data_IF_440744307149
#
_entry.id   IF_440744307149
#
_cell.length_a   1.000
_cell.length_b   1.000
_cell.length_c   1.000
_cell.angle_alpha   90.00
_cell.angle_beta   90.00
_cell.angle_gamma   90.00
#
_symmetry.space_group_name_H-M   'P 1'
#
loop_
_entity.id
_entity.type
_entity.pdbx_description
1 polymer ?
#
# COMPACT_ATOMS: atom_id res chain seq x y z
N UNK A 1 8.04 24.16 -6.26
CA UNK A 1 9.14 24.39 -6.03
C UNK A 1 10.17 23.39 -4.81
N UNK A 2 11.42 23.31 -4.85
CA UNK A 2 11.79 22.49 -3.92
C UNK A 2 12.05 23.44 -2.28
N UNK A 3 10.86 23.32 -2.05
CA UNK A 3 10.88 24.40 -0.43
C UNK A 3 11.78 23.83 0.75
N UNK A 4 11.41 24.74 1.96
CA UNK A 4 11.75 24.14 3.33
C UNK A 4 11.40 23.26 3.51
N UNK A 5 11.76 22.62 3.97
CA UNK A 5 10.77 20.92 5.38
C UNK A 5 9.66 22.02 6.03
N UNK A 6 8.47 22.23 5.42
CA UNK A 6 7.31 22.17 6.80
C UNK A 6 7.02 21.91 7.74
N UNK A 7 7.41 20.81 7.86
CA UNK A 7 7.21 19.55 8.89
C UNK A 7 8.48 18.56 9.74
N UNK A 8 8.89 19.47 10.67
CA UNK A 8 10.16 18.58 11.42
C UNK A 8 10.02 17.85 11.76
N UNK A 9 10.89 16.44 11.72
CA UNK A 9 10.82 15.05 12.42
C UNK A 9 11.97 14.92 14.09
N UNK A 10 11.52 14.79 14.79
CA UNK A 10 12.69 13.90 15.65
C UNK A 10 12.27 12.39 16.08
N UNK A 11 13.36 11.48 15.45
CA UNK A 11 13.13 10.09 15.49
C UNK A 11 13.08 9.32 17.11
N UNK A 12 14.17 9.82 17.73
CA UNK A 12 13.85 9.63 19.08
C UNK A 12 15.07 8.31 18.77
N UNK A 13 15.26 7.60 17.89
CA UNK A 13 16.01 6.59 17.40
C UNK A 13 17.61 6.47 17.34
N UNK A 14 18.32 5.69 17.72
CA UNK A 14 19.65 5.70 17.89
C UNK A 14 19.79 4.03 17.58
N UNK A 15 21.32 4.63 16.37
CA UNK A 15 22.13 3.29 15.99
C UNK A 15 22.68 2.24 16.90
N UNK A 16 22.59 0.83 16.27
CA UNK A 16 23.51 0.10 17.44
C UNK A 16 24.99 0.62 18.20
N UNK A 17 25.60 1.27 16.94
CA UNK A 17 26.76 1.61 17.42
C UNK A 17 26.75 2.94 18.54
N UNK A 18 25.09 3.17 18.70
CA UNK A 18 25.12 4.31 20.03
C UNK A 18 25.11 5.81 18.66
N UNK A 19 24.92 5.85 17.70
CA UNK A 19 25.17 7.82 17.36
C UNK A 19 23.46 7.74 16.84
N UNK A 20 23.03 9.10 17.63
CA UNK A 20 21.79 8.99 17.00
C UNK A 20 21.38 9.30 16.00
N UNK A 21 20.18 8.84 15.37
CA UNK A 21 19.49 9.43 13.88
C UNK A 21 19.61 10.57 14.40
N UNK A 22 19.92 11.68 12.85
CA UNK A 22 19.69 13.01 13.03
C UNK A 22 17.47 13.60 13.34
N UNK A 23 17.71 14.83 13.78
CA UNK A 23 16.66 15.64 13.84
C UNK A 23 16.36 16.06 12.40
N UNK A 24 15.30 16.34 11.74
CA UNK A 24 14.87 17.10 10.84
C UNK A 24 14.20 18.25 10.86
N UNK A 25 14.76 19.59 11.40
CA UNK A 25 14.25 20.75 11.48
C UNK A 25 13.45 21.11 10.75
N UNK A 26 12.33 21.91 11.01
CA UNK A 26 11.35 22.61 10.41
C UNK A 26 12.17 23.62 9.95
N UNK A 27 11.77 23.99 8.68
CA UNK A 27 12.57 25.32 7.96
C UNK A 27 13.78 24.98 7.43
N UNK A 28 14.25 24.11 7.29
CA UNK A 28 15.53 23.57 7.02
C UNK A 28 15.46 23.87 5.34
N UNK A 29 16.08 24.58 4.14
CA UNK A 29 16.47 24.34 3.25
C UNK A 29 17.16 23.33 2.60
N UNK A 30 16.45 23.35 1.67
CA UNK A 30 17.01 22.35 0.62
C UNK A 30 18.20 22.49 0.11
N UNK A 31 19.75 22.14 -0.11
CA UNK A 31 20.42 22.62 -0.94
C UNK A 31 21.31 21.39 -1.86
N UNK A 32 21.92 21.95 -2.49
CA UNK A 32 22.85 20.28 -3.01
C UNK A 32 23.60 19.90 -2.05
N UNK A 33 23.53 18.49 -2.06
CA UNK A 33 24.42 17.33 -1.64
C UNK A 33 25.47 16.67 -2.61
N UNK A 34 26.21 15.77 -1.76
CA UNK A 34 27.17 15.71 -2.65
C UNK A 34 27.42 14.33 -3.43
N UNK A 35 26.02 13.95 -3.80
CA UNK A 35 25.64 12.91 -4.77
C UNK A 35 25.01 13.53 -6.10
N UNK A 36 24.25 14.77 -5.96
CA UNK A 36 23.31 15.10 -7.46
C UNK A 36 23.06 16.67 -6.56
N UNK A 37 22.96 17.74 -7.19
CA UNK A 37 22.35 18.97 -7.49
C UNK A 37 21.14 19.05 -7.31
N UNK A 38 20.42 20.24 -6.43
CA UNK A 38 18.83 20.24 -6.48
C UNK A 38 18.46 20.18 -7.64
N UNK A 39 18.88 21.04 -9.10
CA UNK A 39 19.02 21.28 -10.77
C UNK A 39 18.88 20.12 -10.97
N UNK A 40 19.92 18.21 -10.61
CA UNK A 40 20.22 17.66 -10.98
C UNK A 40 18.83 16.94 -10.94
N UNK A 41 18.23 16.66 -9.75
CA UNK A 41 16.64 15.93 -9.35
C UNK A 41 15.78 16.74 -10.29
N UNK A 42 15.41 18.09 -10.15
CA UNK A 42 14.79 18.94 -11.14
C UNK A 42 14.30 18.25 -12.20
N UNK A 43 15.69 18.31 -12.99
CA UNK A 43 16.01 17.78 -14.73
C UNK A 43 15.62 16.06 -14.50
N UNK A 44 16.16 15.55 -13.44
CA UNK A 44 15.25 14.12 -13.83
C UNK A 44 13.57 14.45 -13.71
N UNK A 45 13.18 15.15 -12.63
CA UNK A 45 11.58 15.02 -12.60
C UNK A 45 10.85 15.94 -13.88
N UNK A 46 11.75 16.96 -14.46
CA UNK A 46 11.36 17.40 -15.93
C UNK A 46 11.34 16.46 -17.14
N UNK A 47 12.50 15.71 -17.44
CA UNK A 47 12.54 14.63 -18.33
C UNK A 47 11.59 13.51 -18.37
N UNK A 48 11.30 12.76 -16.84
CA UNK A 48 10.00 12.42 -17.16
C UNK A 48 8.49 12.92 -16.99
N UNK A 49 8.44 13.94 -16.94
CA UNK A 49 7.13 14.74 -17.07
C UNK A 49 7.06 15.07 -18.52
N UNK A 50 8.16 15.61 -19.23
CA UNK A 50 8.41 15.86 -20.72
C UNK A 50 7.76 14.55 -21.11
N UNK A 51 8.73 13.26 -20.84
CA UNK A 51 8.25 12.43 -21.19
C UNK A 51 6.52 11.46 -21.59
N UNK A 52 6.11 11.45 -20.29
CA UNK A 52 4.72 11.52 -19.81
C UNK A 52 3.70 12.30 -21.06
N UNK A 53 3.93 13.81 -20.66
CA UNK A 53 3.21 14.97 -21.84
C UNK A 53 3.39 14.32 -22.84
N UNK A 54 4.07 13.80 -23.22
CA UNK A 54 4.86 13.34 -24.84
C UNK A 54 4.41 11.87 -25.62
N UNK A 55 3.73 11.26 -23.91
CA UNK A 55 3.52 9.77 -24.89
C UNK A 55 4.58 9.18 -25.26
N UNK A 56 5.36 9.46 -24.86
CA UNK A 56 6.79 8.56 -25.23
C UNK A 56 8.42 8.78 -24.51
N UNK A 57 8.86 7.67 -24.31
CA UNK A 57 10.21 7.75 -24.12
C UNK A 57 11.24 7.44 -25.12
N UNK A 58 12.50 8.08 -24.48
CA UNK A 58 13.71 7.37 -25.45
C UNK A 58 14.67 6.37 -24.87
N UNK A 59 14.75 5.47 -25.63
CA UNK A 59 15.72 4.14 -24.80
C UNK A 59 17.40 4.90 -24.88
N UNK A 60 18.18 4.06 -24.32
CA UNK A 60 19.59 4.42 -24.27
C UNK A 60 20.19 4.13 -26.23
N UNK A 61 19.15 3.59 -27.06
CA UNK A 61 19.76 3.32 -27.81
C UNK A 61 18.64 4.42 -29.25
N UNK A 62 18.35 5.79 -28.10
CA UNK A 62 17.46 6.91 -28.74
C UNK A 62 16.50 6.08 -29.67
N UNK A 63 16.04 5.40 -30.00
CA UNK A 63 14.59 4.67 -30.16
C UNK A 63 13.42 5.30 -29.54
N UNK A 64 12.51 6.16 -30.19
CA UNK A 64 10.98 5.88 -29.50
C UNK A 64 10.32 5.19 -29.07
N UNK A 65 9.75 4.89 -28.17
CA UNK A 65 8.83 4.10 -27.37
C UNK A 65 8.15 4.61 -27.11
N UNK A 66 6.62 4.41 -27.05
CA UNK A 66 5.12 5.09 -26.99
C UNK A 66 4.54 4.13 -25.30
N UNK A 67 4.28 5.00 -24.65
CA UNK A 67 3.93 4.90 -23.69
C UNK A 67 2.07 4.22 -23.78
N UNK A 68 2.29 3.19 -23.66
CA UNK A 68 0.69 2.54 -24.45
C UNK A 68 0.12 2.04 -23.12
N UNK A 69 -1.48 1.66 -23.04
CA UNK A 69 -1.96 1.63 -21.40
C UNK A 69 -1.66 -0.01 -21.47
N UNK A 70 -1.48 -0.64 -22.12
CA UNK A 70 -0.67 -2.21 -21.54
C UNK A 70 0.51 -1.86 -21.03
N UNK A 71 1.63 -1.16 -21.57
CA UNK A 71 2.82 -1.51 -20.93
C UNK A 71 3.25 -0.21 -20.38
N UNK A 72 2.89 1.05 -20.42
CA UNK A 72 3.26 2.61 -19.46
C UNK A 72 3.32 2.87 -18.64
N UNK A 73 2.70 2.18 -17.65
CA UNK A 73 2.47 2.38 -16.47
C UNK A 73 4.08 1.66 -16.37
N UNK A 74 4.00 0.15 -16.28
CA UNK A 74 5.72 -0.37 -15.95
C UNK A 74 6.92 0.00 -16.66
N UNK A 75 7.21 0.49 -17.91
CA UNK A 75 7.87 1.53 -18.24
C UNK A 75 8.14 2.82 -17.67
N UNK A 76 7.16 3.56 -17.26
CA UNK A 76 7.16 4.60 -16.47
C UNK A 76 7.49 4.01 -14.74
N UNK A 77 7.44 3.28 -14.40
CA UNK A 77 7.74 2.70 -13.43
C UNK A 77 9.45 2.26 -13.19
N UNK A 78 9.65 1.55 -13.84
CA UNK A 78 11.29 0.79 -14.24
C UNK A 78 12.07 2.51 -14.28
N UNK A 79 11.72 3.42 -15.21
CA UNK A 79 12.13 4.91 -15.41
C UNK A 79 12.03 5.86 -14.24
N UNK A 80 11.25 5.80 -13.25
CA UNK A 80 11.08 6.77 -12.11
C UNK A 80 11.96 5.83 -11.13
N UNK A 81 12.21 4.72 -10.71
CA UNK A 81 12.51 4.29 -9.54
C UNK A 81 14.09 3.99 -10.39
N UNK A 82 14.22 3.86 -11.98
CA UNK A 82 15.74 3.47 -12.46
C UNK A 82 16.04 1.80 -11.95
N UNK A 83 15.17 1.37 -11.96
CA UNK A 83 15.97 -0.29 -11.40
C UNK A 83 16.16 -1.17 -12.83
N UNK A 84 17.16 -2.11 -12.69
CA UNK A 84 17.41 -3.00 -13.69
C UNK A 84 16.70 -3.08 -15.55
N UNK A 85 15.68 -2.53 -15.45
CA UNK A 85 14.80 -2.70 -16.51
C UNK A 85 14.66 -1.30 -16.80
N UNK A 86 15.10 -0.12 -16.53
CA UNK A 86 14.84 1.09 -16.55
C UNK A 86 15.82 1.23 -18.09
N UNK A 87 15.35 1.30 -19.11
CA UNK A 87 15.32 1.48 -20.75
C UNK A 87 16.53 2.61 -20.68
N UNK A 88 17.04 3.87 -20.08
CA UNK A 88 17.55 5.19 -20.29
C UNK A 88 17.99 5.65 -19.07
N UNK A 89 18.49 4.75 -17.84
CA UNK A 89 19.37 4.81 -16.85
C UNK A 89 20.14 6.58 -16.92
N UNK A 90 20.55 6.54 -17.80
CA UNK A 90 21.67 7.65 -17.83
C UNK A 90 20.65 9.31 -18.62
N UNK A 91 19.79 8.66 -19.41
CA UNK A 91 18.87 10.18 -19.03
C UNK A 91 17.64 10.31 -18.23
N UNK A 92 17.20 9.24 -17.48
CA UNK A 92 15.61 9.50 -16.68
C UNK A 92 16.33 9.52 -14.86
N UNK A 93 17.49 8.63 -14.80
CA UNK A 93 18.01 8.67 -13.94
C UNK A 93 17.13 7.79 -12.48
N UNK A 94 17.59 8.29 -11.44
CA UNK A 94 16.75 7.32 -10.43
C UNK A 94 15.67 8.24 -9.51
N UNK A 95 14.70 9.15 -10.23
CA UNK A 95 13.85 10.24 -9.47
C UNK A 95 13.74 10.07 -7.55
N UNK A 96 13.32 8.60 -7.42
CA UNK A 96 12.62 8.20 -6.35
C UNK A 96 13.94 8.33 -4.91
N UNK A 97 14.88 7.28 -5.50
CA UNK A 97 16.12 7.34 -4.48
C UNK A 97 17.04 8.59 -4.85
N UNK A 98 16.99 9.71 -5.33
CA UNK A 98 17.46 11.28 -5.41
C UNK A 98 16.35 11.69 -4.79
N UNK A 99 15.65 11.59 -4.86
CA UNK A 99 14.87 12.06 -3.22
C UNK A 99 14.61 12.00 -2.00
N UNK A 100 14.70 10.77 -2.15
CA UNK A 100 15.17 10.24 -0.34
C UNK A 100 16.25 10.72 -0.25
N UNK A 101 17.57 10.34 -0.29
CA UNK A 101 18.84 10.79 -0.66
C UNK A 101 18.77 12.55 -0.16
N UNK A 102 18.11 13.40 -0.88
CA UNK A 102 18.38 15.05 -0.57
C UNK A 102 17.16 15.09 0.17
N UNK A 103 16.83 14.86 1.18
CA UNK A 103 16.23 15.02 2.32
C UNK A 103 16.83 13.99 3.30
N UNK A 104 17.23 13.12 2.83
CA UNK A 104 17.96 11.91 3.64
C UNK A 104 19.29 12.87 4.60
N UNK A 105 19.92 13.51 3.60
CA UNK A 105 21.04 14.58 3.44
C UNK A 105 20.70 15.84 4.00
N UNK A 106 19.62 15.85 4.37
CA UNK A 106 19.39 17.87 4.47
C UNK A 106 20.18 18.10 5.68
N UNK A 107 20.91 16.92 6.73
CA UNK A 107 21.16 17.95 7.79
C UNK A 107 22.71 18.06 7.50
N UNK A 108 23.25 17.48 6.75
CA UNK A 108 24.66 16.67 6.80
C UNK A 108 25.00 17.17 5.10
N UNK A 109 24.88 17.80 4.08
CA UNK A 109 24.59 16.85 2.48
C UNK A 109 25.95 16.96 2.22
N UNK A 110 27.17 17.27 2.68
CA UNK A 110 28.54 17.12 2.44
C UNK A 110 29.56 16.23 2.90
N UNK A 111 28.94 15.82 4.34
CA UNK A 111 29.46 14.46 5.54
C UNK A 111 30.33 15.47 5.97
N UNK A 112 30.33 17.06 6.50
CA UNK A 112 31.55 17.86 7.08
C UNK A 112 30.85 17.10 8.71
N UNK A 113 30.06 17.21 9.34
CA UNK A 113 29.84 17.07 10.82
C UNK A 113 29.85 15.41 10.80
N UNK A 114 29.71 14.55 9.97
CA UNK A 114 29.96 13.04 10.67
C UNK A 114 28.67 12.29 10.83
N UNK A 115 27.43 13.32 10.41
CA UNK A 115 25.99 13.11 10.80
C UNK A 115 25.83 11.54 10.37
N UNK A 116 25.05 10.89 11.58
CA UNK A 116 24.77 9.61 11.20
C UNK A 116 23.44 9.40 9.44
N UNK A 117 23.34 8.08 9.03
CA UNK A 117 21.93 8.45 8.29
C UNK A 117 20.81 8.78 8.93
N UNK A 118 19.79 9.81 9.06
CA UNK A 118 18.65 9.92 8.87
C UNK A 118 17.25 8.74 8.50
N UNK A 119 16.34 8.66 9.09
CA UNK A 119 15.05 7.66 8.77
C UNK A 119 14.36 7.49 7.26
N UNK A 120 15.01 8.60 6.84
CA UNK A 120 14.41 8.73 4.91
C UNK A 120 15.41 7.71 4.17
N UNK A 121 16.84 7.33 4.48
CA UNK A 121 17.89 6.48 4.04
C UNK A 121 17.54 4.83 4.50
N UNK A 122 16.77 4.71 5.12
CA UNK A 122 16.02 3.23 5.49
C UNK A 122 14.81 2.98 5.40
N UNK A 123 14.47 1.74 4.33
CA UNK A 123 13.35 1.05 4.28
C UNK A 123 12.59 0.97 5.78
N UNK A 124 12.83 0.86 6.63
CA UNK A 124 12.17 0.23 8.05
C UNK A 124 11.85 1.15 9.00
N UNK A 125 12.64 2.58 8.84
CA UNK A 125 12.30 4.20 9.57
C UNK A 125 11.38 5.12 8.41
N UNK A 126 11.54 4.71 7.34
CA UNK A 126 11.15 5.84 6.28
C UNK A 126 9.69 6.48 6.41
N UNK A 127 8.82 5.57 6.88
CA UNK A 127 7.48 5.82 7.09
C UNK A 127 7.02 6.46 8.18
N UNK A 128 7.97 6.50 8.96
CA UNK A 128 7.88 7.81 9.87
C UNK A 128 7.93 9.01 10.04
N UNK A 129 8.80 9.45 9.15
CA UNK A 129 9.00 11.10 8.53
C UNK A 129 7.41 10.85 7.65
N UNK A 130 7.04 12.52 8.28
CA UNK A 130 6.20 13.02 7.02
C UNK A 130 6.57 13.36 6.16
N UNK A 131 7.86 13.64 6.13
CA UNK A 131 8.66 13.86 4.48
C UNK A 131 8.75 13.11 3.51
N UNK A 132 8.30 11.56 4.00
CA UNK A 132 8.07 10.38 2.93
C UNK A 132 7.10 10.52 2.25
N UNK A 133 5.87 10.81 3.14
CA UNK A 133 4.49 10.95 2.50
C UNK A 133 4.77 12.14 1.31
N UNK A 134 5.46 13.26 1.53
CA UNK A 134 5.65 13.78 0.48
C UNK A 134 6.44 13.79 -0.84
N UNK A 135 7.29 13.12 -0.27
CA UNK A 135 8.02 12.44 -1.46
C UNK A 135 7.55 11.61 -2.10
N UNK A 136 6.29 10.51 -1.94
CA UNK A 136 5.70 9.46 -2.53
C UNK A 136 4.63 9.95 -3.33
N UNK A 137 3.80 11.01 -2.91
CA UNK A 137 2.77 12.43 -2.93
C UNK A 137 3.70 12.77 -4.62
N UNK A 138 4.81 12.95 -4.26
CA UNK A 138 5.20 13.86 -5.51
C UNK A 138 5.79 12.76 -6.69
N UNK A 139 6.06 11.89 -6.51
CA UNK A 139 6.07 10.43 -7.34
C UNK A 139 4.65 10.30 -7.59
N UNK A 140 3.80 10.20 -7.01
CA UNK A 140 2.03 9.36 -7.19
C UNK A 140 1.95 10.66 -8.39
N UNK A 141 2.19 12.12 -8.63
CA UNK A 141 1.81 13.20 -9.23
C UNK A 141 2.01 12.58 -10.60
N UNK A 142 3.33 11.82 -11.27
CA UNK A 142 3.72 11.72 -12.31
C UNK A 142 2.94 10.28 -12.84
N UNK A 143 3.02 9.33 -12.20
CA UNK A 143 1.63 8.08 -12.51
C UNK A 143 -0.06 8.82 -12.69
N UNK A 144 0.03 9.68 -11.61
CA UNK A 144 -1.20 10.24 -12.49
C UNK A 144 -1.56 10.73 -13.35
N UNK A 145 -0.54 11.92 -13.95
CA UNK A 145 -0.42 12.55 -14.98
C UNK A 145 -0.59 11.61 -16.19
N UNK A 146 0.20 10.68 -15.68
CA UNK A 146 -0.27 9.66 -17.10
C UNK A 146 -1.28 9.21 -17.39
N UNK A 147 -2.05 8.36 -16.22
CA UNK A 147 -3.45 8.13 -15.82
C UNK A 147 -4.01 9.11 -16.70
N UNK A 148 -3.71 10.02 -16.45
CA UNK A 148 -4.99 11.39 -16.84
C UNK A 148 -5.11 11.39 -18.43
N UNK A 149 -4.03 11.02 -19.39
CA UNK A 149 -3.87 11.20 -20.65
C UNK A 149 -4.46 9.74 -21.26
N UNK A 150 -5.07 8.59 -20.49
CA UNK A 150 -4.87 7.73 -20.91
C UNK A 150 -6.98 7.65 -21.21
N UNK A 151 -7.33 6.83 -21.96
CA UNK A 151 -8.70 7.05 -22.48
C UNK A 151 -9.49 6.71 -21.44
N UNK A 152 -10.49 7.04 -20.70
CA UNK A 152 -11.81 6.75 -20.02
C UNK A 152 -11.86 5.17 -20.24
N UNK A 153 -12.63 4.99 -19.65
CA UNK A 153 -13.30 3.58 -19.53
C UNK A 153 -14.68 3.85 -20.02
N UNK A 154 -15.41 3.01 -21.17
CA UNK A 154 -16.72 3.42 -21.27
C UNK A 154 -17.93 2.82 -20.45
N UNK A 155 -19.27 2.60 -20.72
CA UNK A 155 -19.21 2.22 -20.08
C UNK A 155 -19.52 0.96 -20.49
N UNK A 156 -19.44 -0.09 -21.65
CA UNK A 156 -19.13 -1.00 -22.07
C UNK A 156 -17.96 -1.67 -21.36
N UNK A 157 -16.84 -0.96 -21.33
CA UNK A 157 -15.89 -1.61 -20.85
C UNK A 157 -15.94 -2.22 -19.42
N UNK A 158 -16.60 -1.55 -18.43
CA UNK A 158 -17.38 -1.70 -17.54
C UNK A 158 -18.26 -2.27 -16.92
N UNK A 159 -19.43 -1.95 -17.75
CA UNK A 159 -20.67 -3.00 -17.93
C UNK A 159 -20.55 -4.79 -17.43
N UNK A 160 -20.76 -5.67 -16.61
CA UNK A 160 -20.69 -6.52 -16.92
C UNK A 160 -22.13 -7.56 -17.54
N UNK A 161 -22.85 -7.08 -18.70
CA UNK A 161 -23.66 -8.31 -19.26
C UNK A 161 -24.34 -9.24 -18.19
N UNK A 162 -25.24 -9.55 -18.08
CA UNK A 162 -26.12 -10.70 -16.71
C UNK A 162 -25.87 -10.36 -15.90
N UNK A 163 -24.85 -9.53 -14.88
CA UNK A 163 -24.15 -9.89 -13.57
C UNK A 163 -24.65 -8.28 -12.95
N UNK A 164 -25.72 -8.67 -11.63
CA UNK A 164 -25.93 -7.53 -11.31
C UNK A 164 -25.60 -7.60 -10.08
N UNK A 165 -24.93 -6.43 -8.91
CA UNK A 165 -25.06 -6.47 -7.25
C UNK A 165 -26.00 -6.23 -6.81
N UNK A 166 -27.20 -6.92 -6.45
CA UNK A 166 -28.40 -6.52 -5.55
C UNK A 166 -28.65 -5.36 -4.29
N UNK A 167 -27.21 -5.90 -3.41
CA UNK A 167 -26.79 -5.23 -2.15
C UNK A 167 -25.72 -5.90 -2.01
N UNK A 168 -24.86 -5.02 -0.82
CA UNK A 168 -23.74 -5.37 0.11
C UNK A 168 -24.43 -4.80 1.35
N UNK A 169 -24.01 -5.41 1.96
CA UNK A 169 -23.90 -5.11 3.74
C UNK A 169 -22.79 -5.84 3.92
N UNK A 170 -22.43 -5.29 5.50
CA UNK A 170 -20.67 -5.16 6.14
C UNK A 170 -21.08 -5.14 7.26
N UNK A 171 -20.81 -5.94 8.44
CA UNK A 171 -20.89 -5.96 9.95
C UNK A 171 -20.48 -4.46 10.59
N UNK A 172 -20.76 -3.94 11.58
CA UNK A 172 -20.13 -2.85 12.31
C UNK A 172 -18.67 -3.09 12.41
N UNK A 173 -18.18 -2.00 12.06
CA UNK A 173 -17.08 -1.18 11.87
C UNK A 173 -16.67 -0.90 12.89
N UNK A 174 -15.62 -1.11 13.63
CA UNK A 174 -14.69 -0.88 15.09
C UNK A 174 -13.69 -1.23 15.12
N UNK A 175 -12.88 0.24 15.26
CA UNK A 175 -11.39 0.22 16.01
C UNK A 175 -11.19 0.19 17.53
N UNK A 176 -10.00 -0.20 18.26
CA UNK A 176 -9.33 0.03 19.42
C UNK A 176 -7.60 -0.42 18.92
N UNK A 177 -7.29 0.09 19.98
CA UNK A 177 -5.58 -0.10 20.38
C UNK A 177 -5.49 -1.09 21.57
N UNK A 178 -4.82 -2.40 20.75
CA UNK A 178 -4.53 -3.41 21.60
C UNK A 178 -2.72 -3.47 21.95
N UNK A 179 -2.59 -4.19 23.27
CA UNK A 179 -1.33 -4.51 23.59
C UNK A 179 -0.34 -5.40 22.40
N UNK A 180 0.46 -5.01 22.11
CA UNK A 180 1.33 -6.13 21.29
C UNK A 180 2.68 -5.73 22.06
N UNK A 181 3.45 -7.39 22.09
CA UNK A 181 4.54 -7.54 22.40
C UNK A 181 5.66 -8.24 21.67
N UNK A 182 6.67 -7.48 21.80
CA UNK A 182 8.21 -8.04 20.94
C UNK A 182 9.20 -7.99 21.48
N UNK A 183 10.32 -8.94 21.19
CA UNK A 183 11.43 -9.61 21.72
C UNK A 183 12.35 -8.37 21.29
N UNK A 184 13.28 -8.27 22.56
CA UNK A 184 14.16 -7.08 22.11
C UNK A 184 15.58 -7.67 22.11
N UNK A 185 15.82 -9.04 22.32
CA UNK A 185 16.77 -9.69 22.65
C UNK A 185 18.17 -9.29 22.06
N UNK A 186 17.58 -9.32 20.50
CA UNK A 186 18.38 -9.47 19.33
C UNK A 186 19.33 -7.64 19.12
N UNK A 187 19.04 -6.81 20.25
CA UNK A 187 18.88 -5.24 20.39
C UNK A 187 20.20 -4.97 21.32
N UNK A 188 20.26 -6.36 22.56
CA UNK A 188 21.12 -5.97 23.52
C UNK A 188 22.38 -6.45 23.63
N UNK A 189 23.39 -5.92 24.05
CA UNK A 189 24.92 -6.57 23.74
C UNK A 189 24.56 -7.79 25.02
N UNK A 190 25.39 -8.84 24.77
CA UNK A 190 25.17 -10.20 25.61
C UNK A 190 26.79 -10.28 25.68
N UNK A 191 28.14 -10.31 27.19
CA UNK A 191 28.87 -10.52 26.79
C UNK A 191 29.31 -11.75 26.45
N UNK A 192 28.80 -13.20 27.25
CA UNK A 192 28.86 -14.24 26.40
C UNK A 192 27.75 -14.83 25.76
N UNK A 193 28.10 -15.67 24.69
CA UNK A 193 26.62 -16.45 24.08
C UNK A 193 26.08 -17.23 24.80
N UNK A 194 26.42 -18.09 25.77
CA UNK A 194 25.90 -18.62 26.62
C UNK A 194 25.00 -18.30 27.79
N UNK A 195 24.67 -16.76 28.02
CA UNK A 195 23.67 -15.94 28.60
C UNK A 195 22.92 -15.44 27.34
N UNK A 196 22.52 -15.54 26.20
CA UNK A 196 22.10 -15.37 25.27
C UNK A 196 20.52 -15.96 25.53
N UNK A 197 20.61 -17.40 25.90
CA UNK A 197 19.32 -17.87 26.36
C UNK A 197 18.64 -17.25 27.48
N UNK A 198 19.30 -16.36 28.20
CA UNK A 198 18.55 -16.05 29.55
C UNK A 198 17.86 -14.81 29.48
N UNK A 199 18.50 -13.95 28.12
CA UNK A 199 18.03 -12.59 28.43
C UNK A 199 16.80 -12.16 27.53
N UNK A 200 15.76 -12.31 28.30
CA UNK A 200 14.13 -11.73 27.63
C UNK A 200 13.71 -10.61 28.17
N UNK A 201 14.02 -9.40 27.15
CA UNK A 201 13.77 -7.99 27.20
C UNK A 201 12.42 -7.77 26.12
N UNK A 202 11.64 -7.49 26.57
CA UNK A 202 10.18 -7.36 25.74
C UNK A 202 9.81 -5.73 26.14
N UNK A 203 9.70 -5.23 24.51
CA UNK A 203 9.10 -4.46 24.22
C UNK A 203 7.46 -4.38 23.95
N UNK A 204 6.57 -3.63 24.76
CA UNK A 204 4.60 -3.44 24.80
C UNK A 204 4.67 -2.28 23.97
N UNK A 205 3.87 -2.60 22.91
CA UNK A 205 3.28 -0.82 22.10
C UNK A 205 1.88 -1.60 22.05
N UNK A 206 1.07 -0.53 22.09
CA UNK A 206 0.09 0.15 21.41
C UNK A 206 -0.12 -0.07 20.06
N UNK A 207 -1.01 -1.13 19.71
CA UNK A 207 -1.06 -0.46 18.19
C UNK A 207 -2.58 -0.64 17.93
N UNK A 208 -2.72 -0.20 16.46
CA UNK A 208 -4.47 0.40 16.14
C UNK A 208 -4.66 -1.04 15.63
N UNK A 209 -6.10 -1.48 15.87
CA UNK A 209 -6.64 -2.98 15.57
C UNK A 209 -8.08 -2.68 15.04
N UNK A 210 -8.47 -3.76 14.84
CA UNK A 210 -10.55 -3.79 13.85
C UNK A 210 -10.95 -4.85 14.91
N UNK A 211 -12.06 -5.25 14.93
CA UNK A 211 -12.98 -6.11 15.30
C UNK A 211 -12.96 -7.18 13.98
N UNK A 212 -12.86 -8.04 13.54
CA UNK A 212 -13.15 -8.88 12.47
C UNK A 212 -14.55 -7.97 12.10
N UNK A 213 -14.93 -8.01 10.48
CA UNK A 213 -16.44 -7.82 10.39
C UNK A 213 -16.40 -8.86 8.86
N UNK A 214 -17.80 -8.84 8.47
CA UNK A 214 -17.69 -10.02 7.89
C UNK A 214 -18.92 -8.74 6.11
N UNK A 215 -18.16 -9.11 5.12
CA UNK A 215 -18.70 -8.68 4.01
C UNK A 215 -20.19 -9.64 3.40
N UNK A 216 -21.21 -8.64 2.54
CA UNK A 216 -21.99 -9.53 1.94
C UNK A 216 -22.13 -9.52 1.02
N UNK A 217 -22.37 -9.95 -0.24
CA UNK A 217 -22.58 -9.55 -1.31
C UNK A 217 -23.51 -10.12 -2.16
N UNK A 218 -24.82 -9.43 -2.30
CA UNK A 218 -25.86 -10.26 -3.17
C UNK A 218 -25.69 -10.21 -4.45
N UNK A 219 -25.72 -10.98 -5.53
CA UNK A 219 -25.51 -10.89 -6.70
C UNK A 219 -26.86 -11.33 -7.59
N UNK A 220 -27.01 -11.15 -8.55
CA UNK A 220 -28.11 -11.88 -9.40
C UNK A 220 -27.46 -11.80 -10.50
N UNK A 221 -27.47 -13.41 -11.01
CA UNK A 221 -26.74 -13.78 -12.52
C UNK A 221 -27.64 -14.03 -13.63
N UNK A 222 -27.68 -13.53 -14.69
CA UNK A 222 -28.25 -14.26 -16.05
C UNK A 222 -27.32 -15.69 -16.38
N UNK A 223 -25.99 -15.60 -15.75
CA UNK A 223 -25.05 -17.08 -16.13
C UNK A 223 -24.58 -17.67 -15.41
N UNK A 224 -23.99 -18.98 -15.12
CA UNK A 224 -22.87 -19.17 -14.05
C UNK A 224 -21.56 -18.55 -15.03
N UNK A 225 -20.87 -17.72 -13.96
CA UNK A 225 -19.31 -17.21 -14.82
C UNK A 225 -18.61 -17.00 -12.84
N UNK A 226 -17.18 -16.79 -13.63
CA UNK A 226 -16.35 -16.93 -12.83
C UNK A 226 -15.89 -14.84 -13.19
N UNK A 227 -16.01 -14.94 -11.89
CA UNK A 227 -15.88 -13.34 -11.53
C UNK A 227 -15.01 -13.19 -10.38
N UNK A 228 -14.22 -11.43 -10.70
CA UNK A 228 -13.29 -11.02 -9.66
C UNK A 228 -13.93 -9.95 -8.73
N UNK A 229 -14.28 -10.30 -7.52
CA UNK A 229 -14.70 -9.47 -6.66
C UNK A 229 -13.82 -8.11 -6.11
N UNK A 230 -13.86 -6.76 -6.01
CA UNK A 230 -12.80 -6.10 -6.00
C UNK A 230 -13.44 -5.10 -4.76
N UNK A 231 -12.65 -5.03 -3.83
CA UNK A 231 -13.82 -4.21 -2.28
C UNK A 231 -12.70 -2.90 -2.19
N UNK A 232 -13.51 -1.64 -2.39
CA UNK A 232 -12.55 -0.44 -2.06
C UNK A 232 -12.89 0.28 -0.62
N UNK A 233 -12.37 0.73 -0.01
CA UNK A 233 -12.63 1.93 0.74
C UNK A 233 -11.84 3.24 0.79
N UNK A 234 -13.06 4.06 0.60
CA UNK A 234 -12.44 5.81 0.71
C UNK A 234 -13.03 7.24 1.25
N UNK A 235 -12.46 8.00 1.25
CA UNK A 235 -13.01 9.08 2.05
C UNK A 235 -14.12 9.79 1.75
N UNK A 236 -15.72 9.81 1.84
CA UNK A 236 -16.64 10.14 1.84
C UNK A 236 -16.80 12.00 1.37
N UNK A 237 -16.07 12.45 2.18
CA UNK A 237 -15.84 14.08 2.39
C UNK A 237 -14.41 14.33 2.23
N UNK A 238 -14.12 15.58 1.73
CA UNK A 238 -12.62 16.11 1.87
C UNK A 238 -12.93 16.47 3.16
N UNK A 239 -11.58 17.10 3.60
CA UNK A 239 -11.21 17.89 4.29
C UNK A 239 -11.77 19.10 5.25
N UNK A 240 -12.76 19.77 4.42
CA UNK A 240 -13.60 20.83 4.85
C UNK A 240 -14.89 20.56 4.99
N UNK A 241 -15.23 19.43 5.18
CA UNK A 241 -16.76 18.43 5.07
C UNK A 241 -17.51 18.69 3.84
N UNK A 242 -16.95 19.17 2.52
CA UNK A 242 -17.87 18.85 1.01
C UNK A 242 -18.05 17.28 0.85
N UNK A 243 -19.03 16.91 0.09
CA UNK A 243 -19.20 16.09 -0.86
C UNK A 243 -17.83 15.74 -2.08
N UNK A 244 -17.44 14.16 -1.46
CA UNK A 244 -16.22 14.29 -2.97
C UNK A 244 -16.85 13.62 -3.69
N UNK A 245 -17.09 14.11 -5.38
CA UNK A 245 -17.27 13.61 -6.52
C UNK A 245 -16.78 12.29 -6.80
N UNK A 246 -17.15 11.13 -7.58
CA UNK A 246 -16.45 9.96 -7.85
C UNK A 246 -15.17 9.95 -8.23
N UNK A 247 -14.91 11.18 -9.07
CA UNK A 247 -13.39 11.58 -9.94
C UNK A 247 -12.61 12.04 -8.77
N UNK A 248 -13.08 12.40 -7.85
CA UNK A 248 -12.02 12.85 -6.70
C UNK A 248 -11.78 12.20 -5.58
N UNK A 249 -13.09 11.23 -5.29
CA UNK A 249 -12.62 10.20 -4.58
C UNK A 249 -11.78 9.15 -5.39
N UNK A 250 -11.55 8.61 -6.56
CA UNK A 250 -11.14 7.57 -7.41
C UNK A 250 -9.38 8.04 -6.97
N UNK A 251 -8.99 8.94 -6.59
CA UNK A 251 -7.41 9.04 -5.87
C UNK A 251 -7.18 9.58 -4.45
N UNK A 252 -7.99 8.34 -3.74
CA UNK A 252 -7.96 8.45 -2.51
C UNK A 252 -8.74 7.26 -1.70
N UNK A 253 -9.55 5.99 -3.15
CA UNK A 253 -9.79 4.93 -2.85
C UNK A 253 -8.81 3.73 -2.30
N UNK A 254 -8.69 2.83 -1.49
CA UNK A 254 -7.81 2.34 -0.86
C UNK A 254 -8.54 0.56 -1.45
N UNK A 255 -7.61 -0.18 -1.76
CA UNK A 255 -8.30 -1.90 -2.49
C UNK A 255 -7.93 -2.22 -0.79
N UNK A 256 -9.45 -2.74 -0.09
CA UNK A 256 -9.17 -3.54 1.14
C UNK A 256 -9.49 -5.25 0.87
N UNK A 257 -9.83 -5.68 -0.27
CA UNK A 257 -9.47 -7.31 -1.08
C UNK A 257 -10.11 -7.12 -2.24
N UNK A 258 -9.88 -7.82 -2.77
CA UNK A 258 -9.80 -8.81 -3.94
C UNK A 258 -10.14 -10.41 -4.31
N UNK A 259 -10.82 -11.05 -4.49
CA UNK A 259 -11.09 -12.27 -4.67
C UNK A 259 -11.84 -13.00 -5.49
N UNK A 260 -11.50 -14.41 -5.78
CA UNK A 260 -12.18 -14.83 -7.00
C UNK A 260 -13.46 -15.69 -6.33
N UNK A 261 -15.13 -15.38 -7.20
CA UNK A 261 -15.34 -16.29 -6.55
C UNK A 261 -16.83 -17.00 -8.10
N UNK A 262 -17.16 -18.16 -7.82
CA UNK A 262 -18.27 -18.41 -8.78
C UNK A 262 -19.38 -18.03 -8.49
N UNK A 263 -20.03 -17.32 -9.22
CA UNK A 263 -21.76 -17.26 -9.44
C UNK A 263 -22.50 -18.00 -10.37
N UNK A 264 -24.10 -18.56 -9.61
CA UNK A 264 -24.95 -19.48 -10.31
C UNK A 264 -25.76 -18.40 -10.88
N UNK A 265 -25.98 -18.68 -11.94
CA UNK A 265 -27.39 -18.55 -12.54
C UNK A 265 -28.59 -18.14 -10.77
N UNK A 266 -29.53 -17.08 -11.42
CA UNK A 266 -29.76 -16.25 -9.85
C UNK A 266 -29.24 -15.81 -9.10
N UNK A 267 -29.61 -16.09 -8.16
CA UNK A 267 -29.17 -15.24 -6.69
C UNK A 267 -27.83 -15.86 -6.19
N UNK A 268 -26.76 -15.29 -5.75
CA UNK A 268 -25.74 -15.97 -5.45
C UNK A 268 -25.53 -14.89 -3.72
N UNK A 269 -25.04 -14.71 -2.96
CA UNK A 269 -24.71 -14.69 -1.62
C UNK A 269 -23.30 -15.06 -1.47
N UNK A 270 -22.64 -13.63 -1.05
CA UNK A 270 -21.23 -14.17 -0.93
C UNK A 270 -20.97 -13.57 0.50
N UNK A 271 -20.30 -14.57 1.01
CA UNK A 271 -19.95 -14.27 2.88
C UNK A 271 -18.32 -14.37 2.82
N UNK A 272 -17.35 -12.80 2.70
CA UNK A 272 -16.06 -13.27 3.34
C UNK A 272 -15.64 -12.36 4.41
N UNK A 273 -14.92 -13.11 5.28
CA UNK A 273 -14.36 -12.32 6.28
C UNK A 273 -13.22 -11.35 6.06
N UNK A 274 -13.28 -10.56 6.44
CA UNK A 274 -12.21 -9.40 7.27
C UNK A 274 -10.61 -10.29 6.51
N UNK A 275 -10.79 -11.34 7.67
CA UNK A 275 -9.23 -12.06 7.72
C UNK A 275 -8.93 -12.79 6.72
N UNK A 276 -10.29 -12.96 5.62
CA UNK A 276 -9.13 -13.71 4.30
C UNK A 276 -8.79 -12.80 3.02
N UNK A 277 -9.00 -11.16 3.68
CA UNK A 277 -8.71 -10.67 2.56
C UNK A 277 -7.11 -10.99 2.10
N UNK A 278 -6.84 -10.24 0.77
CA UNK A 278 -5.67 -10.63 0.16
C UNK A 278 -5.24 -9.35 0.00
N UNK A 279 -5.56 -8.21 0.93
CA UNK A 279 -5.01 -7.24 1.13
C UNK A 279 -3.58 -7.58 1.94
N UNK A 280 -3.96 -8.30 3.32
CA UNK A 280 -2.95 -8.09 4.26
C UNK A 280 -2.53 -9.53 4.69
N UNK A 281 -1.31 -9.35 5.73
CA UNK A 281 -1.24 -10.47 6.77
C UNK A 281 -1.02 -10.28 7.80
N UNK A 282 -1.23 -11.56 8.07
CA UNK A 282 -1.25 -11.59 10.09
C UNK A 282 0.20 -10.85 10.77
N UNK A 283 0.04 -10.72 12.00
CA UNK A 283 0.98 -10.53 12.92
C UNK A 283 2.15 -11.12 12.87
N UNK A 284 3.34 -11.43 12.90
CA UNK A 284 4.37 -12.22 12.27
C UNK A 284 4.67 -13.20 13.43
N UNK A 285 5.01 -14.28 13.41
CA UNK A 285 5.79 -15.29 14.51
C UNK A 285 7.25 -14.35 15.09
N UNK A 286 6.80 -14.37 16.48
CA UNK A 286 8.50 -13.63 17.04
C UNK A 286 9.24 -14.63 16.98
N UNK A 287 10.07 -14.48 17.07
CA UNK A 287 11.68 -15.13 16.89
C UNK A 287 11.81 -16.70 17.84
N UNK A 288 11.28 -15.97 19.12
CA UNK A 288 11.34 -16.98 20.55
C UNK A 288 10.22 -18.02 19.71
N UNK A 289 9.19 -17.76 19.82
CA UNK A 289 8.34 -19.30 18.72
C UNK A 289 9.32 -19.91 17.69
N UNK A 290 9.56 -19.08 17.12
CA UNK A 290 9.63 -19.65 15.66
C UNK A 290 10.84 -20.36 16.15
N UNK A 291 12.00 -20.15 17.15
CA UNK A 291 13.33 -21.12 17.53
C UNK A 291 12.71 -22.17 18.12
N UNK A 292 11.87 -21.94 19.13
CA UNK A 292 11.27 -22.90 19.97
C UNK A 292 10.50 -24.32 19.34
N UNK A 293 9.52 -23.94 18.37
CA UNK A 293 8.89 -24.58 17.07
C UNK A 293 10.10 -25.84 16.53
N UNK A 294 11.35 -24.67 16.05
CA UNK A 294 12.48 -25.75 15.36
C UNK A 294 12.91 -26.68 16.29
N UNK A 295 13.40 -26.28 17.49
CA UNK A 295 14.23 -27.41 18.33
C UNK A 295 13.41 -28.42 18.82
N UNK A 296 11.83 -28.28 19.40
CA UNK A 296 10.57 -28.78 19.81
C UNK A 296 10.57 -29.73 18.30
N UNK A 297 10.91 -29.48 16.63
CA UNK A 297 11.37 -30.70 15.63
C UNK A 297 12.28 -31.27 15.73
N UNK A 298 13.39 -30.55 15.61
CA UNK A 298 14.64 -31.57 16.02
C UNK A 298 14.85 -32.41 17.40
N UNK A 299 13.98 -32.22 17.81
CA UNK A 299 14.13 -33.23 19.35
C UNK A 299 12.49 -34.47 19.32
N UNK A 300 12.22 -34.77 17.73
CA UNK A 300 10.75 -35.36 17.90
C UNK A 300 9.83 -34.78 18.42
N UNK A 301 9.58 -34.04 19.36
CA UNK A 301 8.41 -33.42 19.90
C UNK A 301 7.26 -33.09 19.14
N UNK A 302 7.25 -32.44 17.85
CA UNK A 302 6.82 -31.67 17.12
C UNK A 302 7.04 -31.67 15.98
N UNK A 303 6.06 -31.77 14.60
CA UNK A 303 6.37 -31.67 13.20
C UNK A 303 6.34 -30.02 12.60
N UNK A 304 7.37 -29.54 12.21
CA UNK A 304 7.59 -27.79 12.05
C UNK A 304 7.33 -28.17 10.40
N UNK A 305 6.05 -27.72 10.29
CA UNK A 305 5.03 -26.85 8.84
C UNK A 305 5.98 -25.68 8.24
N UNK A 306 6.55 -25.72 6.86
CA UNK A 306 6.75 -24.25 6.73
C UNK A 306 5.45 -23.99 5.29
N UNK A 307 4.35 -22.85 6.18
CA UNK A 307 3.86 -22.19 4.89
C UNK A 307 4.27 -21.53 4.13
N UNK A 308 4.28 -22.00 2.49
CA UNK A 308 5.11 -21.58 1.44
C UNK A 308 4.16 -20.67 0.84
N UNK A 309 2.43 -20.33 1.58
CA UNK A 309 1.65 -19.34 0.69
C UNK A 309 2.10 -17.99 1.85
N UNK A 310 2.69 -17.80 2.97
CA UNK A 310 2.87 -16.82 3.90
C UNK A 310 3.69 -16.15 3.53
N UNK A 311 3.51 -14.57 3.20
CA UNK A 311 4.68 -13.63 2.76
C UNK A 311 4.67 -13.18 4.14
N UNK A 312 6.46 -12.60 4.32
CA UNK A 312 6.97 -11.47 4.89
C UNK A 312 6.80 -9.92 4.65
N UNK A 313 5.90 -10.23 3.06
CA UNK A 313 5.62 -9.00 2.69
C UNK A 313 3.97 -8.84 2.73
N UNK A 314 3.36 -7.41 2.78
CA UNK A 314 2.03 -7.50 3.28
C UNK A 314 1.56 -6.03 4.18
N UNK A 315 0.49 -5.85 3.85
CA UNK A 315 -0.36 -4.92 4.97
C UNK A 315 -0.77 -5.47 6.37
N UNK A 316 -0.28 -5.28 7.00
CA UNK A 316 -1.04 -5.46 8.69
C UNK A 316 -2.16 -6.05 8.76
N UNK A 317 -2.91 -6.64 8.87
CA UNK A 317 -4.44 -6.98 8.98
C UNK A 317 -5.08 -6.29 10.02
N UNK A 318 -4.31 -6.09 11.32
CA UNK A 318 -4.54 -5.05 11.99
C UNK A 318 -4.83 -3.79 11.56
N UNK A 319 -4.04 -3.29 10.26
CA UNK A 319 -4.31 -1.45 9.92
C UNK A 319 -5.79 -1.54 8.47
N UNK A 320 -6.03 -2.51 8.48
CA UNK A 320 -7.01 -2.88 6.88
C UNK A 320 -7.82 -1.71 6.50
N UNK A 321 -8.32 -1.09 7.81
CA UNK A 321 -9.28 -0.12 8.34
C UNK A 321 -8.84 0.84 8.84
N UNK A 322 -8.72 2.33 8.48
CA UNK A 322 -8.64 3.73 9.18
C UNK A 322 -9.43 3.41 10.48
N UNK A 323 -8.44 4.62 11.12
CA UNK A 323 -8.81 4.75 12.47
C UNK A 323 -10.30 5.71 12.18
N UNK A 324 -11.34 4.56 13.43
CA UNK A 324 -12.41 5.91 13.14
C UNK A 324 -12.08 6.94 14.29
N UNK A 325 -13.90 7.73 14.78
CA UNK A 325 -14.27 8.79 15.66
C UNK A 325 -14.82 7.66 16.70
N UNK A 326 -15.09 8.43 18.17
CA UNK A 326 -15.97 7.94 18.97
C UNK A 326 -17.16 8.20 18.48
N UNK A 327 -17.85 9.27 17.44
CA UNK A 327 -19.17 9.71 16.89
C UNK A 327 -18.84 8.90 15.59
N UNK A 328 -17.77 8.10 15.19
CA UNK A 328 -18.19 7.57 13.59
C UNK A 328 -17.27 8.09 12.57
N UNK A 329 -16.80 7.84 12.11
CA UNK A 329 -15.82 8.48 10.93
C UNK A 329 -16.87 7.99 9.22
N UNK A 330 -17.28 8.69 8.98
CA UNK A 330 -17.73 8.39 7.19
C UNK A 330 -16.92 7.79 6.36
N UNK A 331 -17.47 6.94 5.79
CA UNK A 331 -16.75 6.40 4.62
C UNK A 331 -17.35 5.63 3.51
N UNK A 332 -16.81 6.12 2.12
CA UNK A 332 -17.69 4.89 1.10
C UNK A 332 -16.62 3.66 0.94
N UNK A 333 -17.96 2.56 1.19
CA UNK A 333 -17.18 0.95 0.44
C UNK A 333 -17.79 0.99 -1.07
N UNK A 334 -16.71 0.60 -1.53
CA UNK A 334 -17.09 0.38 -2.80
C UNK A 334 -16.75 -1.02 -3.59
N UNK A 335 -17.69 -1.72 -4.12
CA UNK A 335 -17.79 -2.81 -4.68
C UNK A 335 -17.88 -3.37 -6.21
N UNK A 336 -16.99 -3.83 -6.77
CA UNK A 336 -17.21 -4.04 -8.57
C UNK A 336 -16.96 -5.25 -8.46
N UNK A 337 -17.89 -5.94 -9.35
CA UNK A 337 -17.61 -7.87 -9.86
C UNK A 337 -17.13 -7.04 -11.51
N UNK A 338 -16.46 -8.08 -11.74
CA UNK A 338 -16.12 -8.18 -13.22
C UNK A 338 -15.56 -9.44 -13.54
N UNK A 339 -15.89 -9.77 -14.95
CA UNK A 339 -15.32 -11.06 -15.71
C UNK A 339 -14.07 -11.86 -14.90
N UNK A 340 -13.23 -12.69 -14.46
CA UNK A 340 -12.24 -13.68 -14.15
C UNK A 340 -11.95 -14.84 -14.85
N UNK A 341 -10.73 -14.12 -15.86
CA UNK A 341 -9.98 -15.04 -16.53
C UNK A 341 -8.52 -15.46 -15.88
N UNK A 342 -7.96 -15.31 -14.54
CA UNK A 342 -6.38 -15.24 -14.22
C UNK A 342 -6.53 -16.48 -14.01
N UNK A 343 -5.45 -16.93 -13.62
CA UNK A 343 -5.03 -18.06 -12.96
C UNK A 343 -4.56 -18.24 -11.45
N UNK A 344 -5.02 -19.31 -10.96
CA UNK A 344 -5.54 -19.34 -9.25
C UNK A 344 -4.72 -18.09 -8.67
N UNK A 345 -5.49 -17.36 -8.07
CA UNK A 345 -5.54 -15.96 -7.33
C UNK A 345 -4.99 -16.57 -5.76
N UNK A 346 -5.22 -17.92 -5.68
CA UNK A 346 -5.31 -17.92 -4.37
C UNK A 346 -3.80 -18.37 -3.83
N UNK A 347 -2.73 -18.45 -4.47
CA UNK A 347 -1.49 -18.69 -4.54
C UNK A 347 -0.52 -17.84 -3.75
N UNK A 348 -1.20 -16.70 -3.51
CA UNK A 348 -0.76 -15.11 -3.63
C UNK A 348 -1.52 -14.62 -2.26
N UNK A 349 -1.42 -14.71 -1.24
CA UNK A 349 -1.67 -14.03 0.34
C UNK A 349 -0.77 -12.81 -0.09
N UNK A 350 -2.11 -11.65 0.50
CA UNK A 350 -1.22 -10.39 -0.14
C UNK A 350 -0.96 -9.57 -1.31
N UNK A 351 -1.49 -10.45 -2.25
CA UNK A 351 -1.55 -9.96 -3.91
C UNK A 351 -1.85 -8.37 -3.72
N UNK A 352 -2.90 -7.99 -2.76
CA UNK A 352 -3.42 -6.51 -3.07
C UNK A 352 -2.06 -5.60 -2.68
N UNK A 353 -1.32 -5.77 -1.72
CA UNK A 353 -0.27 -5.00 -1.14
C UNK A 353 0.80 -5.29 -1.77
N UNK A 354 0.98 -6.38 -1.85
CA UNK A 354 2.47 -6.55 -2.71
C UNK A 354 2.80 -7.25 -3.60
N UNK A 355 1.22 -7.60 -4.88
CA UNK A 355 1.53 -7.60 -6.41
C UNK A 355 1.63 -9.30 -6.35
N UNK A 356 1.27 -9.71 -7.37
CA UNK A 356 1.72 -11.58 -7.59
C UNK A 356 3.63 -11.57 -7.99
N UNK A 357 4.22 -10.35 -7.95
CA UNK A 357 5.32 -10.46 -8.51
C UNK A 357 5.35 -10.45 -9.97
N UNK A 358 6.11 -11.44 -10.81
CA UNK A 358 6.31 -10.73 -11.99
C UNK A 358 5.35 -12.19 -12.38
N UNK A 359 4.64 -11.17 -13.53
CA UNK A 359 3.35 -11.60 -14.20
C UNK A 359 1.84 -11.60 -13.30
N UNK A 360 1.75 -10.15 -13.19
CA UNK A 360 0.53 -10.09 -12.14
C UNK A 360 -0.53 -10.05 -13.29
N UNK A 361 -0.47 -9.81 -14.63
CA UNK A 361 -1.39 -10.09 -15.85
C UNK A 361 -1.58 -11.81 -16.25
N UNK A 362 -1.13 -12.36 -15.54
CA UNK A 362 -1.49 -13.88 -15.34
C UNK A 362 -2.58 -14.06 -14.43
N UNK A 363 -2.59 -13.41 -13.41
CA UNK A 363 -3.48 -13.28 -12.54
C UNK A 363 -4.98 -12.90 -12.42
N UNK A 364 -4.42 -11.23 -12.81
CA UNK A 364 -5.86 -10.25 -13.29
C UNK A 364 -5.33 -9.47 -14.09
N UNK A 365 -6.59 -9.49 -15.65
CA UNK A 365 -6.02 -8.92 -16.82
C UNK A 365 -6.21 -7.12 -16.31
N UNK A 366 -7.07 -7.07 -15.38
CA UNK A 366 -7.57 -5.65 -15.62
C UNK A 366 -5.30 -4.68 -14.85
N UNK A 367 -5.52 -3.48 -14.76
CA UNK A 367 -5.09 -2.47 -14.50
C UNK A 367 -4.90 -2.69 -13.03
N UNK A 368 -4.17 -2.46 -12.09
CA UNK A 368 -3.64 -2.29 -10.57
C UNK A 368 -4.98 -0.61 -10.46
N UNK A 369 -5.79 -0.75 -9.65
CA UNK A 369 -6.48 0.62 -8.58
C UNK A 369 -7.94 0.71 -9.77
N UNK A 370 -7.97 -0.71 -10.89
CA UNK A 370 -9.05 -0.90 -11.55
C UNK A 370 -10.48 -0.75 -10.76
N UNK A 371 -11.19 -0.39 -10.70
CA UNK A 371 -11.98 1.04 -11.97
C UNK A 371 -11.66 2.29 -11.46
N UNK A 372 -10.69 2.81 -10.74
CA UNK A 372 -10.51 3.82 -10.11
C UNK A 372 -8.76 4.61 -10.95
N UNK A 373 -8.18 4.15 -11.76
CA UNK A 373 -7.06 4.21 -11.91
C UNK A 373 -7.06 5.72 -13.48
N UNK A 374 -7.97 5.45 -13.66
CA UNK A 374 -8.49 6.74 -14.98
C UNK A 374 -9.49 7.87 -14.50
N UNK A 375 -9.62 8.63 -14.97
CA UNK A 375 -10.41 9.74 -15.23
C UNK A 375 -11.94 9.05 -14.76
N UNK A 376 -12.74 9.58 -14.12
CA UNK A 376 -14.33 9.10 -14.43
C UNK A 376 -15.22 10.08 -14.78
N UNK A 377 -16.59 10.46 -15.39
CA UNK A 377 -17.51 10.80 -15.32
C UNK A 377 -18.95 10.49 -14.53
N UNK A 378 -19.13 10.97 -14.08
CA UNK A 378 -20.19 10.70 -12.85
C UNK A 378 -21.17 9.55 -13.49
N UNK A 379 -22.15 10.49 -14.62
CA UNK A 379 -23.10 10.42 -15.66
C UNK A 379 -23.31 9.04 -15.99
N UNK A 380 -21.71 7.94 -16.49
CA UNK A 380 -21.58 6.47 -17.23
C UNK A 380 -21.22 6.14 -16.06
N UNK A 381 -20.26 6.39 -15.27
CA UNK A 381 -20.05 5.44 -14.35
C UNK A 381 -20.48 4.01 -13.53
N UNK A 382 -21.19 4.41 -13.19
CA UNK A 382 -22.31 3.43 -12.20
C UNK A 382 -22.73 2.41 -13.06
N UNK A 383 -22.19 1.12 -13.04
CA UNK A 383 -22.83 -0.08 -13.88
C UNK A 383 -23.59 -1.04 -13.20
N UNK A 384 -24.39 -2.20 -13.47
CA UNK A 384 -25.27 -3.01 -12.78
C UNK A 384 -24.14 -4.00 -11.92
N UNK A 385 -23.07 -4.01 -12.60
CA UNK A 385 -22.48 -5.18 -12.04
C UNK A 385 -21.22 -4.19 -10.62
N UNK A 386 -21.33 -2.81 -10.19
CA UNK A 386 -20.96 -1.78 -9.17
C UNK A 386 -22.02 -1.74 -8.33
N UNK A 387 -21.94 -1.68 -6.68
CA UNK A 387 -22.43 -0.77 -5.62
C UNK A 387 -21.52 -0.17 -4.67
N UNK A 388 -21.73 1.28 -4.52
CA UNK A 388 -21.29 2.09 -3.35
C UNK A 388 -22.30 1.98 -2.36
N UNK A 389 -21.87 1.56 -1.05
CA UNK A 389 -22.74 1.51 0.33
C UNK A 389 -21.75 3.00 1.39
N UNK A 390 -22.20 3.70 2.06
CA UNK A 390 -22.19 4.42 3.06
C UNK A 390 -21.41 3.81 4.60
N UNK A 391 -20.58 3.78 5.08
CA UNK A 391 -20.19 3.06 6.19
C UNK A 391 -19.42 3.82 6.88
N UNK A 392 -19.59 3.64 8.06
CA UNK A 392 -19.28 4.34 9.27
C UNK A 392 -18.00 3.72 10.55
N UNK A 393 -16.33 3.81 10.50
CA UNK A 393 -15.78 3.60 11.41
C UNK A 393 -15.80 4.19 12.83
N UNK A 394 -16.44 3.07 13.78
CA UNK A 394 -16.08 3.87 14.97
C UNK A 394 -14.92 3.17 15.77
N UNK A 395 -14.49 4.19 16.80
CA UNK A 395 -13.13 4.12 17.60
C UNK A 395 -13.72 3.88 19.09
N UNK A 396 -13.41 2.89 19.84
CA UNK A 396 -13.68 2.37 21.06
C UNK A 396 -12.27 2.62 21.73
N UNK A 397 -12.67 2.53 23.24
CA UNK A 397 -11.72 1.90 24.13
C UNK A 397 -11.96 0.30 24.14
N UNK A 398 -10.69 -0.30 24.64
CA UNK A 398 -10.72 -1.98 24.46
C UNK A 398 -11.95 -2.15 25.66
N UNK A 399 -11.82 -1.56 26.76
CA UNK A 399 -12.75 -1.95 27.63
C UNK A 399 -14.50 -1.88 27.00
N UNK A 400 -14.15 -0.93 26.39
CA UNK A 400 -15.71 -1.21 26.02
C UNK A 400 -16.03 -1.97 24.73
N UNK A 401 -15.56 -2.48 24.23
CA UNK A 401 -15.69 -3.76 23.58
C UNK A 401 -16.18 -5.16 24.13
N UNK A 402 -16.03 -5.22 25.16
CA UNK A 402 -16.95 -6.66 26.27
C UNK A 402 -18.68 -6.05 26.50
N UNK A 403 -19.00 -4.69 26.67
CA UNK A 403 -19.90 -4.21 26.94
C UNK A 403 -21.08 -4.10 25.71
N UNK A 404 -20.60 -3.99 24.50
CA UNK A 404 -21.26 -4.32 23.36
C UNK A 404 -21.54 -5.52 22.60
N UNK A 405 -22.07 -6.82 23.19
CA UNK A 405 -22.16 -7.74 22.90
C UNK A 405 -24.06 -7.51 23.91
#
# INVERSE_FOLDING_TARGET
VYHEVETGYEPKLTYQNGQGIPVLPEGISVKNFDLISVAGIKNLERRLSDAIDLGLVIDDKLAKIELTDDKGIDILGNLIVGNGDSLNKRFYGHLYLALRALYGHIVDPVHEYGVAPGVLQHFETALRDPTYYRIVKRILVLFQSYKNHLKRYTHDELAYAGVKIESVDIDKLITYFDDFEFDLNGAVDIGKIEDASHVDIRARQHRLTHKPYSLKVNIDSDKAAKVLVRVFLGPKYDSLGNLLTIDEKRNYMVEIDRFPYEVTVGKTEIQRNSRDSSAIVHDQTSYRVLIKKVEDAIAGKETFYIDNSDRHCGFPERLLIPKGTKTGLPLSLFVIVSPYEGKDLNIHKSLVACGAGIRYTDVDTKPLGYPFDRVIVDYDFYTPNMYEKDVIVFHKKQEELNKAI
#
